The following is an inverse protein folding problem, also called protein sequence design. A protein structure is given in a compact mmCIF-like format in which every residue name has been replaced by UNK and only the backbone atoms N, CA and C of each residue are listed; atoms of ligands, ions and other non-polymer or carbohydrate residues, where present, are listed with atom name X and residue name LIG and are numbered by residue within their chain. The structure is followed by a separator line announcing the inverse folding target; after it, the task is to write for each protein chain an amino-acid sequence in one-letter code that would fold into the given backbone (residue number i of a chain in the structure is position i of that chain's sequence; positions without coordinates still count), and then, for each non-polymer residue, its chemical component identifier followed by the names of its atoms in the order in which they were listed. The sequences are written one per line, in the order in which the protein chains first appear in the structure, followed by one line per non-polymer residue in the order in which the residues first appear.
data_IF_467428714877
#
_entry.id   IF_467428714877
#
_cell.length_a   1.000
_cell.length_b   1.000
_cell.length_c   1.000
_cell.angle_alpha   90.00
_cell.angle_beta   90.00
_cell.angle_gamma   90.00
#
_symmetry.space_group_name_H-M   'P 1'
#
loop_
_entity.id
_entity.type
_entity.pdbx_description
1 polymer ?
#
# COMPACT_ATOMS: atom_id res chain seq x y z
N UNK A 1 0.87 9.01 3.61
CA UNK A 1 -0.04 9.89 3.77
C UNK A 1 0.35 11.51 3.74
N UNK A 2 1.62 11.85 4.25
CA UNK A 2 2.29 12.81 4.84
C UNK A 2 2.95 13.52 3.07
N UNK A 3 3.54 12.52 2.25
CA UNK A 3 3.81 13.10 0.78
C UNK A 3 2.67 13.66 -0.19
N UNK A 4 1.40 12.92 0.17
CA UNK A 4 0.46 13.77 -0.65
C UNK A 4 0.12 14.75 -0.01
N UNK A 5 -0.31 15.13 1.43
CA UNK A 5 -0.27 16.17 2.10
C UNK A 5 0.63 17.57 1.53
N UNK A 6 1.70 17.11 1.47
CA UNK A 6 3.01 18.08 1.60
C UNK A 6 2.49 18.75 0.06
N UNK A 7 2.75 17.21 -0.88
CA UNK A 7 2.19 17.91 -2.50
C UNK A 7 1.25 18.91 -2.79
N UNK A 8 0.10 19.19 -2.32
CA UNK A 8 -1.43 19.26 -2.57
C UNK A 8 -0.90 21.04 -2.03
N UNK A 9 -0.21 21.28 -0.37
CA UNK A 9 0.34 22.10 0.27
C UNK A 9 1.11 23.11 -0.93
N UNK A 10 2.04 22.19 -1.57
CA UNK A 10 3.33 22.86 -2.70
C UNK A 10 2.89 23.57 -3.49
N UNK A 11 2.01 23.24 -4.31
CA UNK A 11 0.84 23.80 -5.41
C UNK A 11 -0.06 24.68 -5.11
N UNK A 12 -0.04 25.14 -3.62
CA UNK A 12 -0.44 25.93 -3.38
C UNK A 12 -2.44 26.09 -3.23
N UNK A 13 -2.40 24.78 -2.93
CA UNK A 13 -3.82 24.48 -2.63
C UNK A 13 -3.83 24.19 -1.38
N UNK A 14 -4.93 24.13 -0.58
CA UNK A 14 -4.96 23.43 0.46
C UNK A 14 -5.68 22.30 0.89
N UNK A 15 -4.57 21.42 1.57
CA UNK A 15 -5.12 20.38 2.15
C UNK A 15 -6.46 20.46 3.05
N UNK A 16 -7.27 19.10 2.99
CA UNK A 16 -7.91 19.10 4.04
C UNK A 16 -8.38 17.92 4.78
N UNK A 17 -7.95 17.66 5.77
CA UNK A 17 -8.76 15.86 6.35
C UNK A 17 -9.51 16.25 6.58
N UNK A 18 -10.51 15.16 6.09
CA UNK A 18 -12.08 14.92 6.50
C UNK A 18 -11.92 14.18 7.66
N UNK A 19 -13.38 13.69 8.18
CA UNK A 19 -13.48 12.00 9.22
C UNK A 19 -12.88 10.83 8.55
N UNK A 20 -11.90 10.32 9.28
CA UNK A 20 -11.60 8.80 9.45
C UNK A 20 -13.06 8.12 9.66
N UNK A 21 -13.06 6.84 9.00
CA UNK A 21 -14.30 5.88 9.92
C UNK A 21 -13.31 5.37 10.49
N UNK A 22 -13.95 4.52 11.48
CA UNK A 22 -13.51 3.73 12.25
C UNK A 22 -12.98 2.46 11.69
N UNK A 23 -11.48 1.80 11.61
CA UNK A 23 -11.18 0.44 10.85
C UNK A 23 -12.27 -0.59 11.67
N UNK A 24 -12.43 -1.42 10.74
CA UNK A 24 -12.55 -3.12 11.01
C UNK A 24 -11.66 -3.27 12.03
N UNK A 25 -12.07 -3.74 13.28
CA UNK A 25 -11.47 -4.22 14.74
C UNK A 25 -11.21 -6.02 14.95
N UNK A 26 -12.24 -6.54 14.41
CA UNK A 26 -13.02 -7.91 14.55
C UNK A 26 -12.66 -8.44 13.28
N UNK A 27 -12.27 -9.95 13.08
CA UNK A 27 -11.15 -10.52 12.44
C UNK A 27 -11.42 -12.09 12.74
N UNK A 28 -11.96 -12.97 11.61
CA UNK A 28 -11.86 -14.36 11.94
C UNK A 28 -10.59 -14.82 12.12
N UNK A 29 -9.53 -14.87 11.34
CA UNK A 29 -8.31 -15.44 11.52
C UNK A 29 -7.39 -14.83 10.91
N UNK A 30 -6.22 -14.90 11.40
CA UNK A 30 -4.78 -14.16 10.69
C UNK A 30 -5.38 -14.17 9.05
N UNK A 31 -5.52 -15.27 8.35
CA UNK A 31 -6.06 -15.44 6.97
C UNK A 31 -7.02 -14.25 6.65
N UNK A 32 -7.50 -13.97 7.51
CA UNK A 32 -9.01 -12.98 7.32
C UNK A 32 -8.43 -11.93 7.12
N UNK A 33 -7.43 -11.55 7.89
CA UNK A 33 -6.81 -9.64 7.95
C UNK A 33 -5.97 -10.04 6.95
N UNK A 34 -4.91 -11.16 6.30
CA UNK A 34 -4.29 -10.63 5.23
C UNK A 34 -4.98 -10.51 4.21
N UNK A 35 -6.58 -11.39 3.90
CA UNK A 35 -6.98 -10.90 2.65
C UNK A 35 -7.44 -9.66 2.45
N UNK A 36 -7.98 -9.58 3.07
CA UNK A 36 -8.67 -8.19 3.91
C UNK A 36 -7.44 -7.21 3.49
N UNK A 37 -6.14 -7.28 4.20
CA UNK A 37 -5.46 -5.95 3.46
C UNK A 37 -4.94 -6.34 2.26
N UNK A 38 -5.25 -7.38 1.58
CA UNK A 38 -4.75 -7.63 0.04
C UNK A 38 -5.95 -7.13 -0.62
N UNK A 39 -7.17 -7.21 -0.20
CA UNK A 39 -7.98 -6.07 -0.86
C UNK A 39 -8.00 -4.35 -1.17
N UNK A 40 -7.71 -4.53 0.06
CA UNK A 40 -7.47 -3.14 0.43
C UNK A 40 -6.63 -2.25 -0.05
N UNK A 41 -5.39 -2.96 -0.34
CA UNK A 41 -4.22 -2.68 -1.53
C UNK A 41 -4.43 -2.36 -2.86
N UNK A 42 -5.37 -3.20 -3.52
CA UNK A 42 -5.64 -3.32 -4.42
C UNK A 42 -7.04 -2.20 -4.56
N UNK A 43 -7.53 -1.99 -3.70
CA UNK A 43 -8.04 -0.50 -3.61
C UNK A 43 -7.35 0.66 -3.82
N UNK A 44 -6.80 0.43 -2.97
CA UNK A 44 -5.75 1.83 -2.84
C UNK A 44 -4.44 1.82 -4.59
N UNK A 45 -4.37 0.66 -5.11
CA UNK A 45 -4.14 0.77 -6.55
C UNK A 45 -4.91 1.05 -7.47
N UNK A 46 -6.19 0.91 -7.49
CA UNK A 46 -7.24 1.62 -8.18
C UNK A 46 -7.73 2.76 -8.25
N UNK A 47 -7.02 3.25 -6.93
CA UNK A 47 -7.55 4.73 -6.62
C UNK A 47 -6.73 5.63 -7.47
N UNK A 48 -5.18 5.67 -6.90
CA UNK A 48 -4.30 5.98 -7.35
C UNK A 48 -4.09 5.71 -9.15
N UNK A 49 -4.40 4.90 -9.87
CA UNK A 49 -4.21 4.91 -11.11
C UNK A 49 -5.72 6.05 -11.90
N UNK A 50 -6.83 5.79 -11.17
CA UNK A 50 -7.70 6.68 -11.40
C UNK A 50 -7.44 7.88 -11.30
N UNK A 51 -6.67 8.60 -10.13
CA UNK A 51 -5.62 9.54 -10.17
C UNK A 51 -4.96 10.41 -11.03
N UNK A 52 -3.92 9.02 -11.65
CA UNK A 52 -3.02 9.57 -12.89
C UNK A 52 -3.28 9.69 -13.50
N UNK A 53 -4.43 8.62 -14.45
CA UNK A 53 -5.53 9.00 -15.56
C UNK A 53 -6.05 10.27 -15.57
N UNK A 54 -7.19 10.98 -14.28
CA UNK A 54 -7.26 11.93 -14.27
C UNK A 54 -6.38 13.21 -14.49
N UNK A 55 -5.40 13.06 -13.53
CA UNK A 55 -4.02 14.00 -14.11
C UNK A 55 -3.73 13.90 -15.42
N UNK A 56 -3.47 12.79 -15.80
CA UNK A 56 -3.33 12.92 -17.57
C UNK A 56 -4.49 13.47 -18.20
N UNK A 57 -5.59 13.05 -17.97
CA UNK A 57 -6.59 13.49 -18.98
C UNK A 57 -7.08 15.36 -18.81
N UNK A 58 -6.49 15.70 -17.63
CA UNK A 58 -6.37 17.21 -17.90
C UNK A 58 -5.43 17.66 -18.01
N UNK A 59 -4.31 17.02 -18.90
CA UNK A 59 -2.92 17.36 -18.64
C UNK A 59 -1.75 18.24 -18.07
N UNK A 60 -2.61 17.80 -16.45
CA UNK A 60 -1.54 18.11 -15.32
C UNK A 60 -0.32 17.00 -15.07
N UNK A 61 0.69 17.55 -15.91
CA UNK A 61 1.61 16.50 -16.62
C UNK A 61 2.88 17.02 -15.20
N UNK A 62 2.31 17.79 -14.18
CA UNK A 62 3.08 17.64 -12.77
C UNK A 62 2.66 16.92 -11.97
N UNK A 63 1.36 16.90 -11.75
CA UNK A 63 0.39 15.98 -10.76
C UNK A 63 0.77 14.69 -11.12
N UNK A 64 0.65 14.15 -12.28
CA UNK A 64 0.79 13.05 -13.21
C UNK A 64 2.57 12.70 -13.00
N UNK A 65 3.17 13.18 -13.34
CA UNK A 65 4.57 12.69 -12.71
C UNK A 65 4.51 12.48 -11.37
N UNK A 66 4.35 13.78 -9.96
CA UNK A 66 4.66 13.12 -8.94
C UNK A 66 3.70 11.53 -8.32
N UNK A 67 2.52 11.36 -9.22
CA UNK A 67 2.14 10.42 -8.73
C UNK A 67 2.51 8.71 -9.38
N UNK A 68 3.74 9.08 -10.40
CA UNK A 68 4.51 7.79 -10.93
C UNK A 68 5.09 7.29 -9.44
N UNK A 69 5.39 8.16 -8.67
CA UNK A 69 6.02 7.41 -7.46
C UNK A 69 4.83 6.27 -6.08
N UNK A 70 3.87 6.89 -6.74
CA UNK A 70 2.44 6.31 -5.88
C UNK A 70 2.53 4.75 -6.68
N UNK A 71 2.28 4.99 -8.07
CA UNK A 71 1.95 3.56 -8.66
C UNK A 71 2.86 2.58 -8.49
N UNK A 72 4.55 2.92 -8.73
CA UNK A 72 5.65 2.51 -8.52
C UNK A 72 5.70 1.80 -6.73
N UNK A 73 5.19 2.25 -5.89
CA UNK A 73 5.42 1.95 -4.57
C UNK A 73 4.11 1.30 -4.42
N UNK A 74 2.95 1.19 -5.03
CA UNK A 74 1.42 0.13 -5.14
C UNK A 74 2.12 -0.99 -6.01
N UNK A 75 3.18 -1.64 -6.66
CA UNK A 75 3.35 -2.47 -7.43
C UNK A 75 3.79 -3.26 -6.62
N UNK A 76 4.88 -2.96 -5.68
CA UNK A 76 5.90 -3.97 -4.81
C UNK A 76 4.97 -3.81 -3.18
N UNK A 77 4.35 -2.84 -3.00
CA UNK A 77 3.38 -3.39 -1.92
C UNK A 77 1.88 -4.47 -2.18
N UNK A 78 1.47 -4.39 -3.66
CA UNK A 78 1.26 -6.06 -4.07
C UNK A 78 1.52 -7.19 -4.27
N UNK A 79 2.88 -7.22 -4.51
CA UNK A 79 3.79 -8.65 -4.48
C UNK A 79 3.96 -8.97 -3.12
N UNK A 80 4.34 -8.01 -2.91
CA UNK A 80 4.42 -8.46 -0.86
C UNK A 80 3.26 -9.12 -0.37
N UNK A 81 2.19 -8.37 -0.45
CA UNK A 81 1.23 -8.78 0.04
C UNK A 81 0.36 -10.30 -0.85
N UNK A 82 0.46 -10.34 -1.77
CA UNK A 82 0.04 -11.16 -2.92
C UNK A 82 1.42 -12.62 -2.03
N UNK A 83 2.30 -12.26 -2.39
CA UNK A 83 3.26 -13.33 -1.35
C UNK A 83 3.26 -13.72 -0.34
N UNK A 84 2.55 -12.80 1.02
CA UNK A 84 1.84 -13.28 1.87
C UNK A 84 0.89 -14.39 1.83
N UNK A 85 0.30 -14.09 0.96
CA UNK A 85 -1.52 -15.23 1.05
C UNK A 85 -1.32 -16.08 0.35
N UNK A 86 -0.04 -16.44 -1.03
CA UNK A 86 0.66 -17.74 -1.14
C UNK A 86 1.24 -18.45 -0.63
N UNK A 87 2.00 -18.03 0.90
CA UNK A 87 2.25 -18.67 2.12
C UNK A 87 1.70 -19.16 2.86
N UNK A 88 0.57 -18.59 3.05
CA UNK A 88 -1.05 -18.94 3.67
C UNK A 88 -1.45 -20.02 3.10
N UNK A 89 -1.75 -19.70 1.90
CA UNK A 89 -2.01 -20.72 0.90
C UNK A 89 -1.18 -22.12 1.02
N UNK A 90 -0.25 -22.43 1.12
CA UNK A 90 0.88 -23.18 0.62
C UNK A 90 0.92 -24.30 1.87
N UNK A 91 1.03 -23.49 3.31
CA UNK A 91 1.50 -24.06 4.87
C UNK A 91 0.37 -23.90 5.50
N UNK A 92 -1.21 -23.90 4.76
CA UNK A 92 -2.43 -23.85 5.60
C UNK A 92 -2.63 -23.40 6.65
N UNK A 93 -3.77 -23.01 7.12
CA UNK A 93 -4.01 -22.16 8.75
C UNK A 93 -4.16 -22.86 9.77
N UNK A 94 -2.86 -23.64 9.74
CA UNK A 94 -3.25 -25.07 11.16
C UNK A 94 -2.33 -23.87 12.39
N UNK A 95 -2.25 -24.25 13.22
CA UNK A 95 -1.14 -23.11 14.75
C UNK A 95 0.12 -23.76 14.01
N UNK A 96 0.67 -24.92 13.49
CA UNK A 96 2.34 -24.57 13.35
C UNK A 96 2.48 -23.43 11.89
N UNK A 97 1.80 -23.76 10.72
CA UNK A 97 1.71 -22.77 10.26
C UNK A 97 1.81 -21.36 10.50
N UNK A 98 0.98 -21.10 10.87
CA UNK A 98 0.97 -19.72 11.54
C UNK A 98 2.44 -19.08 12.28
N UNK A 99 2.46 -20.20 12.98
CA UNK A 99 4.15 -20.04 13.79
C UNK A 99 4.94 -19.63 13.16
N UNK A 100 4.83 -20.39 11.94
CA UNK A 100 5.81 -20.06 10.94
C UNK A 100 6.15 -18.74 9.82
N UNK A 101 4.57 -18.03 9.44
CA UNK A 101 4.49 -16.96 8.92
C UNK A 101 4.22 -15.63 10.24
N UNK A 102 3.98 -16.01 11.31
CA UNK A 102 4.36 -15.18 12.05
C UNK A 102 6.14 -14.98 12.17
N UNK A 103 6.82 -15.47 12.06
CA UNK A 103 8.21 -15.57 12.08
C UNK A 103 9.07 -14.94 10.85
N UNK A 104 8.27 -15.33 9.80
CA UNK A 104 8.70 -14.61 8.66
C UNK A 104 8.07 -13.11 8.41
N UNK A 105 7.04 -12.79 8.61
CA UNK A 105 6.67 -11.75 9.13
C UNK A 105 6.96 -10.41 9.88
N UNK A 106 7.65 -11.16 11.13
CA UNK A 106 8.58 -10.46 11.64
C UNK A 106 9.98 -10.27 11.26
N UNK A 107 10.32 -10.94 10.39
CA UNK A 107 11.72 -10.54 9.03
C UNK A 107 11.54 -9.75 7.91
N UNK A 108 9.92 -9.87 7.42
CA UNK A 108 9.80 -8.86 6.55
C UNK A 108 10.05 -7.30 7.21
N UNK A 109 9.07 -7.63 8.52
CA UNK A 109 9.19 -6.02 9.39
C UNK A 109 10.51 -5.44 10.05
N UNK A 110 11.51 -6.56 9.53
CA UNK A 110 13.11 -6.07 9.91
C UNK A 110 13.80 -5.34 8.95
N UNK A 111 13.37 -5.71 7.88
CA UNK A 111 14.21 -5.71 6.67
C UNK A 111 13.27 -4.58 5.67
N UNK A 112 12.50 -4.14 6.11
CA UNK A 112 11.90 -2.96 5.71
C UNK A 112 11.19 -2.86 4.64
N UNK A 113 10.14 -2.28 4.23
CA UNK A 113 9.80 -1.76 2.48
C UNK A 113 11.05 -0.65 2.27
N UNK A 114 12.08 -0.67 1.70
CA UNK A 114 12.75 0.18 1.24
C UNK A 114 11.93 0.68 0.02
N UNK A 115 11.48 1.87 0.40
CA UNK A 115 10.82 2.38 -0.83
C UNK A 115 11.66 2.97 -2.19
N UNK A 116 10.95 2.32 -3.06
CA UNK A 116 11.73 2.33 -4.69
C UNK A 116 12.69 3.65 -4.97
N UNK A 117 12.35 4.72 -4.23
CA UNK A 117 13.07 5.56 -4.47
C UNK A 117 13.56 6.86 -3.26
N UNK A 118 14.28 5.64 -2.18
CA UNK A 118 15.09 6.38 -1.07
C UNK A 118 16.53 6.29 -1.40
N UNK A 119 16.90 5.99 -2.61
CA UNK A 119 18.29 6.33 -3.66
C UNK A 119 18.56 7.76 -3.34
N UNK A 120 19.31 8.67 -3.45
CA UNK A 120 19.84 9.71 -3.77
C UNK A 120 19.66 10.45 -5.26
N UNK A 121 18.77 11.31 -5.73
CA UNK A 121 19.32 11.57 -6.66
C UNK A 121 20.77 12.10 -7.12
N UNK A 122 21.24 11.49 -7.59
CA UNK A 122 23.06 11.82 -7.57
C UNK A 122 23.18 12.94 -8.53
#
# INVERSE_FOLDING_TARGET
MHRLFTYVSETGALPVLGSIEAPRHDFESLGDVFRETYKHEQMITERINKLAHVAFTAQDYSTFNFLQWYVAEQHEEEKLFKGILDKLELVGENGQALFFIDKDLATLAKEGSSSIMDAPAG
#
